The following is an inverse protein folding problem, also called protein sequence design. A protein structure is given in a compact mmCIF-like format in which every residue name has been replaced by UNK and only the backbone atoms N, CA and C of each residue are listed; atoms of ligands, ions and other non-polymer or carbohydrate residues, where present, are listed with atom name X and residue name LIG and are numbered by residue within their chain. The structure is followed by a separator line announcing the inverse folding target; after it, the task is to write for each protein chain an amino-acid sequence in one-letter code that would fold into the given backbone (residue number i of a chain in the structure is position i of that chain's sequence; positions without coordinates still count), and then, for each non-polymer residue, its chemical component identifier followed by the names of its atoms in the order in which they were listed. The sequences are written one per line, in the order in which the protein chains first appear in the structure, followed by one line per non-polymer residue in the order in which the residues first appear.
data_IF_457670485946
#
_entry.id   IF_457670485946
#
_cell.length_a   1.000
_cell.length_b   1.000
_cell.length_c   1.000
_cell.angle_alpha   90.00
_cell.angle_beta   90.00
_cell.angle_gamma   90.00
#
_symmetry.space_group_name_H-M   'P 1'
#
loop_
_entity.id
_entity.type
_entity.pdbx_description
1 polymer ?
#
# COMPACT_ATOMS: atom_id res chain seq x y z
N UNK A 1 -61.52 31.99 26.91
CA UNK A 1 -61.31 33.94 27.16
C UNK A 1 -60.66 33.95 28.45
N UNK A 2 -59.66 35.09 28.46
CA UNK A 2 -59.58 36.12 29.11
C UNK A 2 -58.32 35.27 30.03
N UNK A 3 -56.72 36.06 29.93
CA UNK A 3 -55.97 36.89 30.93
C UNK A 3 -55.62 36.26 32.22
N UNK A 4 -54.08 36.03 32.03
CA UNK A 4 -53.52 36.70 32.58
C UNK A 4 -53.24 37.17 34.01
N UNK A 5 -52.07 37.78 34.64
CA UNK A 5 -51.80 37.83 35.57
C UNK A 5 -51.09 37.30 37.20
N UNK A 6 -50.36 37.05 36.91
CA UNK A 6 -49.46 37.46 38.25
C UNK A 6 -49.39 37.44 39.78
N UNK A 7 -48.40 36.66 40.36
CA UNK A 7 -47.97 36.54 41.65
C UNK A 7 -48.43 37.07 43.08
N UNK A 8 -48.35 36.71 44.50
CA UNK A 8 -47.30 37.15 44.85
C UNK A 8 -46.39 36.17 45.77
N UNK A 9 -45.10 36.93 45.91
CA UNK A 9 -44.05 35.74 46.74
C UNK A 9 -44.35 35.28 47.93
N UNK A 10 -43.65 34.41 48.37
CA UNK A 10 -43.34 34.17 49.86
C UNK A 10 -41.92 33.77 49.83
N UNK A 11 -41.27 33.84 51.16
CA UNK A 11 -39.74 34.34 51.60
C UNK A 11 -39.92 32.58 52.39
N UNK A 12 -38.92 31.74 52.84
CA UNK A 12 -38.66 31.13 53.58
C UNK A 12 -37.95 30.67 53.43
N UNK A 13 -36.64 30.87 54.56
CA UNK A 13 -35.51 30.19 55.19
C UNK A 13 -35.12 28.95 54.32
N UNK A 14 -33.57 28.73 55.12
CA UNK A 14 -32.54 27.55 54.83
C UNK A 14 -32.64 26.48 54.59
N UNK A 15 -33.01 25.56 53.87
CA UNK A 15 -32.74 23.98 53.57
C UNK A 15 -31.66 23.47 53.30
N UNK A 16 -31.17 22.70 54.48
CA UNK A 16 -29.99 21.57 53.68
C UNK A 16 -29.54 21.54 52.56
N UNK A 17 -28.15 21.66 52.63
CA UNK A 17 -27.09 21.18 51.91
C UNK A 17 -27.35 19.70 51.09
N UNK A 18 -28.18 19.19 50.04
CA UNK A 18 -27.76 18.05 49.44
C UNK A 18 -26.56 18.01 49.04
N UNK A 19 -25.41 17.14 49.38
CA UNK A 19 -24.09 16.91 48.75
C UNK A 19 -24.56 16.32 47.40
N UNK A 20 -24.54 17.29 46.28
CA UNK A 20 -23.77 16.76 44.95
C UNK A 20 -23.00 15.29 44.96
N UNK A 21 -23.26 13.99 44.77
CA UNK A 21 -22.00 13.12 44.47
C UNK A 21 -22.05 13.89 43.09
N UNK A 22 -20.82 14.05 42.61
CA UNK A 22 -20.04 14.41 41.19
C UNK A 22 -19.92 13.01 40.67
N UNK A 23 -20.81 12.40 39.99
CA UNK A 23 -20.51 11.27 38.94
C UNK A 23 -19.28 11.74 38.38
N UNK A 24 -17.88 11.36 38.96
CA UNK A 24 -16.82 11.18 37.89
C UNK A 24 -17.04 10.65 36.98
N UNK A 25 -17.41 10.39 35.69
CA UNK A 25 -17.33 9.86 34.40
C UNK A 25 -15.81 10.15 34.37
N UNK A 26 -15.32 8.57 34.88
CA UNK A 26 -13.82 8.68 34.28
C UNK A 26 -14.09 8.67 32.41
N UNK A 27 -12.68 9.69 32.26
CA UNK A 27 -12.99 9.60 30.47
C UNK A 27 -12.34 8.34 30.33
N UNK A 28 -12.87 7.52 29.67
CA UNK A 28 -11.98 6.08 28.85
C UNK A 28 -11.94 6.96 27.87
N UNK A 29 -10.53 7.41 27.96
CA UNK A 29 -9.56 7.52 26.86
C UNK A 29 -9.38 6.40 26.05
N UNK A 30 -9.89 5.84 25.08
CA UNK A 30 -9.40 4.88 24.31
C UNK A 30 -8.25 4.55 24.35
N UNK A 31 -7.47 3.02 24.50
CA UNK A 31 -5.93 3.03 24.16
C UNK A 31 -5.50 3.60 22.81
N UNK A 32 -4.07 3.98 22.67
CA UNK A 32 -3.94 4.58 21.63
C UNK A 32 -4.04 3.85 20.43
N UNK A 33 -5.08 4.05 19.04
CA UNK A 33 -4.51 3.89 17.85
C UNK A 33 -3.28 4.17 16.99
N UNK A 34 -2.60 2.51 17.00
CA UNK A 34 -1.44 2.82 15.74
C UNK A 34 -1.95 3.75 14.82
N UNK A 35 -1.86 4.95 15.00
CA UNK A 35 -1.93 5.46 13.51
C UNK A 35 -0.96 5.56 12.27
N UNK A 36 -1.73 4.85 11.45
CA UNK A 36 -0.31 4.34 9.81
C UNK A 36 -0.16 5.87 9.58
N UNK A 37 1.66 5.65 9.78
CA UNK A 37 1.93 6.99 9.46
C UNK A 37 2.26 6.54 7.73
N UNK A 38 1.71 7.64 7.15
CA UNK A 38 2.07 7.28 5.45
C UNK A 38 3.73 7.88 4.94
N UNK A 39 3.99 7.13 4.25
CA UNK A 39 5.70 7.65 3.86
C UNK A 39 5.51 7.67 1.68
N UNK A 40 5.85 8.58 1.42
CA UNK A 40 7.08 9.80 2.29
C UNK A 40 5.71 10.88 3.22
N UNK A 41 6.06 10.99 4.42
CA UNK A 41 5.07 12.15 4.99
C UNK A 41 4.84 13.78 3.92
N UNK A 42 4.00 14.17 4.69
CA UNK A 42 3.15 15.32 3.73
C UNK A 42 4.45 16.60 4.46
N UNK A 43 5.58 17.22 3.28
CA UNK A 43 6.50 17.61 3.75
C UNK A 43 6.19 19.52 3.35
N UNK A 44 6.49 20.39 3.84
CA UNK A 44 6.36 22.01 3.36
C UNK A 44 8.14 22.20 3.20
N UNK A 45 8.02 23.02 2.32
CA UNK A 45 9.36 23.55 1.64
C UNK A 45 10.28 25.01 2.72
N UNK A 46 10.89 25.34 2.46
CA UNK A 46 11.70 26.55 3.13
C UNK A 46 10.68 27.78 3.49
N UNK A 47 9.66 27.57 2.43
CA UNK A 47 8.71 28.58 2.83
C UNK A 47 7.02 28.42 3.36
N UNK A 48 7.15 26.94 3.63
CA UNK A 48 6.03 27.14 4.74
C UNK A 48 4.90 26.79 3.74
N UNK A 49 5.40 26.37 2.77
CA UNK A 49 3.82 25.78 1.28
C UNK A 49 4.42 24.15 1.43
N UNK A 50 3.60 23.40 1.22
CA UNK A 50 3.31 22.19 0.61
C UNK A 50 4.73 21.69 -0.76
N UNK A 51 5.19 20.73 -0.43
CA UNK A 51 6.90 20.38 -1.57
C UNK A 51 5.30 19.53 -2.72
N UNK A 52 5.61 20.56 -3.69
CA UNK A 52 5.03 19.79 -4.93
C UNK A 52 5.16 18.38 -5.49
N UNK A 53 4.33 17.67 -5.60
CA UNK A 53 4.45 16.27 -6.04
C UNK A 53 5.15 16.13 -7.17
N UNK A 54 6.51 15.45 -7.66
CA UNK A 54 7.28 15.07 -8.61
C UNK A 54 7.23 13.17 -8.83
N UNK A 55 6.78 13.05 -10.11
CA UNK A 55 6.70 11.65 -10.07
C UNK A 55 7.30 11.25 -11.55
N UNK A 56 8.87 11.72 -11.78
CA UNK A 56 9.73 11.51 -12.91
C UNK A 56 9.45 9.73 -13.07
N UNK A 57 9.95 9.08 -14.74
CA UNK A 57 10.71 8.09 -14.55
C UNK A 57 11.69 7.89 -14.44
N UNK A 58 12.17 6.96 -13.33
CA UNK A 58 13.09 6.36 -12.79
C UNK A 58 13.85 4.82 -12.88
N UNK A 59 15.24 5.09 -14.15
CA UNK A 59 15.71 4.04 -14.23
C UNK A 59 16.10 3.02 -13.39
N UNK A 60 16.35 1.76 -13.95
CA UNK A 60 16.74 0.94 -12.43
C UNK A 60 17.98 0.97 -12.11
N UNK A 61 19.13 1.05 -12.60
CA UNK A 61 20.43 1.55 -11.51
C UNK A 61 20.20 2.85 -10.31
N UNK A 62 19.28 4.10 -10.92
CA UNK A 62 19.09 5.04 -10.14
C UNK A 62 18.07 4.59 -8.56
N UNK A 63 17.61 3.89 -9.22
CA UNK A 63 16.64 3.50 -7.76
C UNK A 63 17.06 2.06 -7.39
N UNK A 64 18.12 1.20 -7.57
CA UNK A 64 18.79 0.71 -7.00
C UNK A 64 19.83 1.13 -6.44
N UNK A 65 20.57 2.62 -6.42
CA UNK A 65 21.38 3.06 -5.73
C UNK A 65 20.52 3.76 -4.37
N UNK A 66 19.47 4.08 -4.73
CA UNK A 66 18.45 5.01 -3.98
C UNK A 66 18.11 3.86 -2.68
N UNK A 67 17.46 2.85 -3.04
CA UNK A 67 17.40 1.42 -2.00
C UNK A 67 19.11 1.45 -1.49
N UNK A 68 19.58 0.96 -2.16
CA UNK A 68 20.90 1.04 -1.38
C UNK A 68 20.81 2.37 -0.47
N UNK A 69 21.02 3.24 -0.59
CA UNK A 69 21.29 4.19 0.13
C UNK A 69 19.93 4.25 1.28
N UNK A 70 18.71 4.24 1.43
CA UNK A 70 17.62 4.08 2.11
C UNK A 70 18.66 2.70 3.28
N UNK A 71 18.73 1.71 2.55
CA UNK A 71 19.18 0.14 3.22
C UNK A 71 20.46 1.01 3.92
N UNK A 72 21.54 1.37 3.51
CA UNK A 72 22.89 1.80 4.29
C UNK A 72 21.75 2.57 5.66
N UNK A 73 21.18 3.74 5.50
CA UNK A 73 20.72 4.62 6.69
C UNK A 73 19.99 4.10 7.81
N UNK A 74 19.21 3.21 7.45
CA UNK A 74 18.61 1.73 7.97
C UNK A 74 19.49 1.04 9.11
N UNK A 75 20.52 0.50 8.45
CA UNK A 75 21.37 -0.22 8.96
C UNK A 75 22.36 0.47 9.88
N UNK A 76 22.59 1.70 9.46
CA UNK A 76 23.67 2.22 10.35
C UNK A 76 23.25 2.86 12.02
N UNK A 77 21.54 2.32 11.85
CA UNK A 77 20.58 2.45 13.07
C UNK A 77 20.70 1.45 13.97
N UNK A 78 21.00 -0.06 13.91
CA UNK A 78 20.63 -1.07 13.71
C UNK A 78 19.45 -1.53 13.87
N UNK A 79 18.64 -1.18 12.70
CA UNK A 79 17.96 -1.90 12.13
C UNK A 79 17.90 -2.48 10.82
N UNK A 80 16.78 -3.43 11.03
CA UNK A 80 16.47 -4.25 9.75
C UNK A 80 14.86 -4.29 9.21
N UNK A 81 14.76 -4.41 8.38
CA UNK A 81 13.02 -4.00 7.38
C UNK A 81 12.86 -5.03 6.67
N UNK A 82 11.63 -5.16 6.82
CA UNK A 82 10.82 -6.47 5.51
C UNK A 82 10.17 -5.49 5.10
N UNK A 83 9.73 -5.27 3.92
CA UNK A 83 8.03 -4.72 3.18
C UNK A 83 8.25 -5.62 2.04
N UNK A 84 6.89 -5.30 1.31
CA UNK A 84 6.60 -5.75 0.09
C UNK A 84 6.08 -5.03 -0.96
N UNK A 85 7.04 -5.00 -1.85
CA UNK A 85 6.70 -3.88 -3.20
C UNK A 85 5.26 -4.77 -4.07
N UNK A 86 4.21 -3.78 -4.65
CA UNK A 86 4.04 -4.02 -5.66
C UNK A 86 3.64 -3.41 -7.18
N UNK A 87 3.65 -4.03 -8.16
CA UNK A 87 3.55 -3.48 -9.45
C UNK A 87 4.68 -2.58 -9.98
N UNK A 88 5.30 -1.40 -10.55
CA UNK A 88 6.30 -0.95 -11.43
C UNK A 88 7.78 -1.16 -10.85
N UNK A 89 7.84 -1.26 -9.47
CA UNK A 89 9.22 -2.12 -8.52
C UNK A 89 9.64 -3.15 -8.78
N UNK A 90 8.69 -4.02 -9.07
CA UNK A 90 8.94 -5.60 -9.14
C UNK A 90 9.21 -5.64 -10.73
N UNK A 91 8.23 -5.14 -11.68
CA UNK A 91 8.79 -5.31 -13.28
C UNK A 91 10.03 -4.93 -13.40
N UNK A 92 10.79 -3.60 -12.72
CA UNK A 92 12.13 -2.75 -13.14
C UNK A 92 13.00 -3.67 -12.51
N UNK A 93 12.97 -3.75 -11.17
CA UNK A 93 14.14 -4.36 -10.49
C UNK A 93 14.34 -5.54 -10.65
N UNK A 94 13.09 -6.62 -10.42
CA UNK A 94 13.30 -7.65 -10.50
C UNK A 94 12.94 -8.94 -11.69
N UNK A 95 11.98 -8.44 -12.84
CA UNK A 95 11.22 -8.80 -13.47
C UNK A 95 12.04 -8.59 -14.80
N UNK A 96 12.75 -7.15 -14.46
CA UNK A 96 13.18 -6.63 -15.66
C UNK A 96 12.61 -6.47 -17.42
N UNK A 97 11.33 -6.57 -16.88
CA UNK A 97 10.14 -6.22 -18.24
C UNK A 97 10.10 -5.17 -18.31
N UNK A 98 10.51 -3.94 -17.51
CA UNK A 98 10.39 -2.53 -17.67
C UNK A 98 11.77 -1.95 -17.69
N UNK A 99 12.08 -0.65 -18.68
CA UNK A 99 13.36 0.06 -18.02
C UNK A 99 13.35 0.75 -16.97
N UNK A 100 11.86 1.60 -16.76
CA UNK A 100 11.72 2.49 -16.31
C UNK A 100 10.47 2.66 -14.84
N UNK A 101 10.69 3.05 -13.72
CA UNK A 101 9.29 3.63 -13.29
C UNK A 101 9.22 4.54 -12.21
N UNK A 102 8.09 5.54 -11.94
CA UNK A 102 8.09 6.31 -11.46
C UNK A 102 8.02 6.36 -9.60
N UNK A 103 7.41 4.70 -9.13
CA UNK A 103 7.65 4.58 -7.64
C UNK A 103 7.86 3.18 -7.40
N UNK A 104 7.94 2.92 -5.96
CA UNK A 104 8.15 1.79 -5.54
C UNK A 104 7.16 1.92 -4.55
N UNK A 105 5.48 1.16 -4.48
CA UNK A 105 5.08 0.94 -3.89
C UNK A 105 4.85 0.07 -3.10
N UNK A 106 4.88 0.59 -1.58
CA UNK A 106 4.98 -0.50 -0.32
C UNK A 106 4.02 -0.81 0.49
N UNK A 107 4.05 -1.75 0.53
CA UNK A 107 3.25 -2.38 2.37
C UNK A 107 4.03 -3.52 3.12
N UNK A 108 3.60 -3.38 4.15
CA UNK A 108 3.88 -4.16 5.52
C UNK A 108 3.00 -4.61 6.37
N UNK A 109 2.39 -5.31 7.04
CA UNK A 109 1.73 -5.75 8.38
C UNK A 109 3.07 -5.63 9.63
N UNK A 110 4.40 -6.47 9.31
CA UNK A 110 5.07 -5.94 10.42
C UNK A 110 5.96 -4.96 10.49
N UNK A 111 5.55 -3.86 10.06
CA UNK A 111 6.23 -2.40 10.24
C UNK A 111 5.94 -1.86 11.16
N UNK A 112 6.72 -1.57 11.63
CA UNK A 112 5.74 -0.56 13.04
C UNK A 112 5.78 0.83 12.37
N UNK A 113 5.23 2.02 13.62
CA UNK A 113 5.40 3.70 13.13
C UNK A 113 6.57 4.17 13.77
N UNK A 114 7.40 3.67 14.36
CA UNK A 114 9.00 3.96 14.82
C UNK A 114 9.42 3.50 13.48
N UNK A 115 9.28 2.24 12.73
CA UNK A 115 9.97 1.98 11.47
C UNK A 115 9.63 3.20 10.19
N UNK A 116 8.19 3.07 10.46
CA UNK A 116 7.88 4.69 9.07
C UNK A 116 8.43 5.51 9.77
N UNK A 117 8.69 6.14 10.73
CA UNK A 117 9.63 7.54 10.99
C UNK A 117 10.89 6.73 10.20
N UNK A 118 11.76 5.91 10.53
CA UNK A 118 12.97 6.36 10.38
C UNK A 118 13.32 5.72 9.15
N UNK A 119 11.89 4.94 7.89
CA UNK A 119 12.24 4.65 6.18
C UNK A 119 11.54 6.15 5.87
N UNK A 120 10.85 6.90 6.48
CA UNK A 120 10.15 8.49 5.95
C UNK A 120 11.61 9.18 5.96
N UNK A 121 12.43 8.94 6.90
CA UNK A 121 13.48 10.00 7.16
C UNK A 121 14.65 9.44 5.77
N UNK A 122 14.38 8.09 5.94
CA UNK A 122 16.02 7.78 4.60
C UNK A 122 15.90 8.00 3.44
N UNK A 123 14.08 7.77 3.02
CA UNK A 123 13.69 8.12 2.13
C UNK A 123 13.79 9.13 1.27
N UNK A 124 13.54 10.46 2.57
CA UNK A 124 14.10 11.51 2.04
C UNK A 124 15.35 11.95 2.18
N UNK A 125 16.35 11.70 3.15
CA UNK A 125 18.01 11.42 2.93
C UNK A 125 18.33 10.94 1.25
N UNK A 126 17.75 9.75 0.81
CA UNK A 126 18.10 9.24 -0.34
C UNK A 126 17.37 10.44 -1.52
N UNK A 127 16.41 10.78 -1.14
CA UNK A 127 15.37 12.08 -2.32
C UNK A 127 16.72 13.28 -2.55
N UNK A 128 17.33 13.56 -1.12
CA UNK A 128 18.57 13.97 -1.73
C UNK A 128 19.71 13.79 -1.81
N UNK A 129 19.97 12.98 -2.16
CA UNK A 129 21.85 12.42 -2.61
C UNK A 129 21.37 11.63 -4.43
N UNK A 130 19.96 11.78 -4.97
CA UNK A 130 19.62 11.35 -5.62
C UNK A 130 18.33 12.24 -6.41
N UNK A 131 19.12 13.09 -7.20
CA UNK A 131 18.19 14.46 -7.88
C UNK A 131 16.86 14.00 -8.98
N UNK A 132 17.22 12.63 -9.57
CA UNK A 132 15.82 11.89 -10.20
C UNK A 132 15.13 11.51 -9.73
N UNK A 133 15.42 11.71 -8.23
CA UNK A 133 14.00 10.65 -7.66
C UNK A 133 12.91 11.63 -7.64
N UNK A 134 11.48 11.24 -7.74
CA UNK A 134 10.41 12.00 -7.57
C UNK A 134 10.15 11.73 -5.70
N UNK A 135 9.60 13.16 -5.43
CA UNK A 135 8.76 12.97 -4.07
C UNK A 135 8.40 11.97 -3.53
N UNK A 136 7.79 11.17 -4.34
CA UNK A 136 6.92 9.81 -3.55
C UNK A 136 7.25 8.84 -4.11
N UNK A 137 8.86 8.64 -4.58
CA UNK A 137 9.38 8.01 -5.36
C UNK A 137 9.79 5.96 -4.67
N UNK A 138 9.16 6.54 -3.20
CA UNK A 138 8.75 5.14 -2.16
C UNK A 138 8.05 5.57 -1.36
N UNK A 139 6.98 4.78 -1.65
CA UNK A 139 5.51 5.44 -0.67
C UNK A 139 4.60 3.81 -0.56
N UNK A 140 3.69 4.22 0.69
CA UNK A 140 2.91 3.12 1.24
C UNK A 140 1.50 3.90 1.02
N UNK A 141 1.32 4.42 -0.10
CA UNK A 141 -0.19 4.46 -0.92
C UNK A 141 -0.76 3.44 -1.38
N UNK A 142 -0.41 1.81 -1.50
CA UNK A 142 -1.17 0.91 -1.63
C UNK A 142 -1.74 0.27 -0.43
N UNK A 143 -1.24 1.06 0.72
CA UNK A 143 -1.71 0.23 2.21
C UNK A 143 -2.89 0.99 2.62
N UNK A 144 -3.33 2.22 2.43
CA UNK A 144 -4.07 3.12 2.52
C UNK A 144 -5.47 2.50 1.90
N UNK A 145 -5.49 1.69 1.07
CA UNK A 145 -7.16 1.39 0.42
C UNK A 145 -6.93 -0.30 0.50
N UNK A 146 -6.33 -1.05 1.49
CA UNK A 146 -6.29 -2.32 1.52
C UNK A 146 -7.08 -2.44 3.27
N UNK A 147 -7.58 -3.38 3.23
CA UNK A 147 -7.97 -3.83 4.38
C UNK A 147 -7.18 -4.57 5.56
N UNK A 148 -7.09 -4.04 6.78
CA UNK A 148 -6.33 -4.32 7.72
C UNK A 148 -5.90 -5.96 7.53
N UNK A 149 -6.85 -6.91 7.36
CA UNK A 149 -6.50 -8.35 7.44
C UNK A 149 -5.88 -8.84 6.47
N UNK A 150 -6.06 -8.37 5.49
CA UNK A 150 -5.36 -8.58 4.29
C UNK A 150 -4.05 -8.29 4.13
N UNK A 151 -3.77 -7.34 4.62
CA UNK A 151 -1.63 -7.11 4.87
C UNK A 151 -0.90 -7.90 5.45
N UNK A 152 -1.96 -8.53 6.28
CA UNK A 152 -1.10 -9.54 7.25
C UNK A 152 -1.14 -11.10 6.15
N UNK A 153 -2.34 -11.06 5.55
CA UNK A 153 -2.00 -11.88 4.77
C UNK A 153 -1.38 -12.32 3.31
N UNK A 154 -1.48 -10.69 3.01
CA UNK A 154 -0.02 -11.04 1.57
C UNK A 154 1.15 -10.65 2.08
N UNK A 155 1.38 -9.87 3.57
CA UNK A 155 2.51 -9.95 3.86
C UNK A 155 3.30 -11.57 4.22
N UNK A 156 2.41 -12.29 4.75
CA UNK A 156 3.05 -13.89 5.15
C UNK A 156 2.86 -14.34 3.60
N UNK A 157 2.01 -14.12 2.86
CA UNK A 157 2.03 -14.87 1.24
C UNK A 157 3.04 -14.57 0.76
N UNK A 158 3.46 -13.36 0.55
CA UNK A 158 5.12 -12.77 -0.19
C UNK A 158 6.21 -13.63 0.54
N UNK A 159 6.25 -13.28 1.60
CA UNK A 159 7.23 -14.19 2.32
C UNK A 159 7.26 -15.82 2.24
N UNK A 160 6.77 -16.49 2.15
CA UNK A 160 6.29 -17.74 1.90
C UNK A 160 6.35 -18.06 0.07
N UNK A 161 5.89 -17.27 -0.68
CA UNK A 161 6.83 -16.94 -2.40
C UNK A 161 8.17 -16.53 -2.44
N UNK A 162 8.67 -15.78 -1.45
CA UNK A 162 10.37 -15.43 -0.84
C UNK A 162 10.85 -14.96 -2.34
N UNK A 163 9.92 -14.39 -3.12
CA UNK A 163 10.53 -13.03 -4.19
C UNK A 163 11.55 -12.18 -3.76
N UNK A 164 12.53 -12.12 -3.91
CA UNK A 164 13.37 -10.62 -3.43
C UNK A 164 13.57 -9.68 -4.39
N UNK A 165 12.53 -8.73 -4.20
CA UNK A 165 13.39 -7.62 -5.15
C UNK A 165 14.23 -6.91 -4.78
N UNK A 166 14.69 -6.56 -3.74
CA UNK A 166 16.00 -6.18 -3.15
C UNK A 166 16.02 -6.76 -1.79
N UNK A 167 17.36 -7.01 -1.55
CA UNK A 167 17.96 -7.59 -0.42
C UNK A 167 19.17 -7.05 0.20
N UNK A 168 19.63 -5.86 0.95
CA UNK A 168 20.63 -5.66 2.04
C UNK A 168 20.29 -5.38 3.71
N UNK A 169 21.20 -5.65 4.36
CA UNK A 169 21.24 -5.40 5.97
C UNK A 169 20.44 -4.05 5.51
N UNK A 170 19.85 -4.10 6.38
CA UNK A 170 18.66 -2.74 6.92
C UNK A 170 17.26 -2.48 6.07
N UNK A 171 17.64 -3.03 4.89
CA UNK A 171 16.32 -3.42 3.74
C UNK A 171 15.79 -4.55 2.78
N UNK A 172 14.91 -5.26 3.76
CA UNK A 172 14.86 -6.13 2.24
C UNK A 172 13.19 -5.91 1.97
N UNK A 173 13.00 -6.44 0.61
CA UNK A 173 11.65 -6.02 -0.52
C UNK A 173 11.49 -7.29 -0.69
N UNK A 174 10.50 -7.36 -0.96
CA UNK A 174 9.49 -9.03 -1.29
C UNK A 174 8.59 -8.27 -2.75
N UNK A 175 8.75 -9.15 -3.55
CA UNK A 175 7.29 -9.29 -4.26
C UNK A 175 6.15 -9.84 -3.78
N UNK A 176 5.12 -8.57 -3.94
CA UNK A 176 3.91 -9.26 -3.42
C UNK A 176 3.33 -10.12 -4.29
N UNK A 177 2.49 -11.44 -3.72
CA UNK A 177 2.07 -12.96 -3.88
C UNK A 177 1.81 -12.63 -5.48
N UNK A 178 2.19 -13.04 -6.65
CA UNK A 178 1.92 -13.26 -8.07
C UNK A 178 0.54 -13.05 -8.11
N UNK A 179 -0.93 -13.92 -7.59
CA UNK A 179 -1.83 -13.65 -7.38
C UNK A 179 -2.61 -12.21 -7.42
N UNK A 180 -2.17 -11.68 -6.26
CA UNK A 180 -2.49 -10.30 -6.09
C UNK A 180 -2.00 -9.24 -6.74
N UNK A 181 -0.47 -9.18 -6.97
CA UNK A 181 -0.27 -8.67 -8.22
C UNK A 181 -0.89 -8.81 -9.60
N UNK A 182 -1.48 -9.93 -10.18
CA UNK A 182 -1.95 -9.62 -11.37
C UNK A 182 -3.72 -9.43 -11.13
N UNK A 183 -4.01 -9.52 -10.18
CA UNK A 183 -5.63 -9.44 -9.80
C UNK A 183 -5.59 -8.05 -9.85
N UNK A 184 -4.71 -7.32 -9.19
CA UNK A 184 -4.61 -5.98 -9.42
C UNK A 184 -4.57 -5.03 -10.78
N UNK A 185 -3.97 -6.01 -11.42
CA UNK A 185 -4.04 -4.91 -12.60
C UNK A 185 -4.98 -5.17 -13.52
N UNK A 186 -5.38 -6.63 -13.25
CA UNK A 186 -6.47 -6.87 -13.85
C UNK A 186 -7.73 -5.97 -13.81
N UNK A 187 -8.09 -5.95 -12.47
CA UNK A 187 -9.01 -4.52 -11.88
C UNK A 187 -8.33 -3.31 -12.18
N UNK A 188 -7.51 -2.61 -12.42
CA UNK A 188 -7.08 -1.16 -13.06
C UNK A 188 -8.14 -1.07 -14.53
N UNK A 189 -7.12 -2.87 -15.56
CA UNK A 189 -7.28 -2.95 -16.80
C UNK A 189 -9.10 -2.55 -16.78
N UNK A 190 -9.97 -3.30 -16.21
CA UNK A 190 -11.36 -3.40 -16.44
C UNK A 190 -11.98 -2.31 -15.71
N UNK A 191 -12.04 -1.63 -14.66
CA UNK A 191 -12.11 -0.26 -14.08
C UNK A 191 -12.35 0.63 -14.81
N UNK A 192 -11.60 0.85 -15.95
CA UNK A 192 -11.55 1.42 -17.04
C UNK A 192 -11.23 2.81 -16.38
N UNK A 193 -10.47 2.99 -15.16
CA UNK A 193 -10.07 4.41 -15.04
C UNK A 193 -9.31 5.04 -15.78
N UNK A 194 -8.84 6.69 -15.67
CA UNK A 194 -7.44 7.01 -16.23
C UNK A 194 -6.14 6.77 -16.00
N UNK A 195 -6.17 5.80 -15.09
CA UNK A 195 -5.34 4.92 -14.54
C UNK A 195 -4.80 3.42 -15.03
N UNK A 196 -5.27 3.14 -15.92
CA UNK A 196 -5.52 2.29 -16.87
C UNK A 196 -3.80 2.77 -18.10
N UNK A 197 -2.29 2.15 -17.66
CA UNK A 197 -1.45 1.91 -18.55
C UNK A 197 -1.44 0.95 -19.57
N UNK A 198 -0.18 1.55 -20.83
CA UNK A 198 -0.59 0.72 -22.11
C UNK A 198 0.30 -0.70 -21.46
N UNK A 199 0.90 -0.56 -20.73
CA UNK A 199 1.75 -1.82 -19.97
C UNK A 199 0.95 -3.13 -18.90
N UNK A 200 -0.28 -2.26 -18.85
CA UNK A 200 -0.71 -3.07 -17.72
C UNK A 200 -1.29 -4.85 -18.15
N UNK A 201 -1.25 -4.73 -19.54
CA UNK A 201 -1.67 -6.24 -19.56
C UNK A 201 -0.65 -6.98 -19.52
N UNK A 202 0.98 -6.47 -20.27
CA UNK A 202 1.78 -7.28 -20.59
C UNK A 202 2.76 -7.17 -18.68
N UNK A 203 2.23 -6.46 -17.57
CA UNK A 203 2.26 -6.77 -16.07
C UNK A 203 1.61 -7.89 -16.20
N UNK A 204 0.33 -8.02 -16.09
CA UNK A 204 -0.87 -8.84 -15.85
C UNK A 204 -0.40 -10.09 -16.42
N UNK A 205 -0.01 -10.50 -17.82
CA UNK A 205 0.61 -11.26 -18.47
C UNK A 205 1.70 -11.98 -17.79
N UNK A 206 2.42 -11.30 -17.38
CA UNK A 206 4.30 -11.77 -16.59
C UNK A 206 4.16 -11.98 -15.46
N UNK A 207 2.76 -11.53 -14.41
CA UNK A 207 2.41 -12.04 -13.27
C UNK A 207 1.54 -12.91 -13.41
N UNK A 208 0.68 -13.69 -14.20
CA UNK A 208 0.12 -14.88 -14.13
C UNK A 208 1.41 -15.80 -14.66
N UNK A 209 2.23 -15.72 -15.85
CA UNK A 209 3.36 -16.94 -16.13
C UNK A 209 3.89 -16.72 -15.03
N UNK A 210 4.79 -16.23 -14.19
CA UNK A 210 5.14 -16.19 -12.45
C UNK A 210 4.71 -17.29 -11.51
N UNK A 211 2.95 -17.01 -11.61
CA UNK A 211 2.45 -17.73 -10.95
C UNK A 211 2.33 -18.96 -11.28
N UNK A 212 1.98 -19.49 -12.51
CA UNK A 212 1.92 -20.73 -13.09
C UNK A 212 3.39 -21.79 -13.11
N UNK A 213 4.89 -20.83 -13.68
CA UNK A 213 6.27 -21.54 -13.22
C UNK A 213 6.36 -22.13 -11.96
N UNK A 214 5.96 -21.27 -10.91
CA UNK A 214 5.69 -21.76 -9.38
C UNK A 214 4.73 -23.07 -9.20
N UNK A 215 3.52 -22.85 -10.10
CA UNK A 215 2.67 -24.21 -9.59
C UNK A 215 2.52 -25.01 -10.87
N UNK A 216 4.28 -25.73 -10.91
CA UNK A 216 4.09 -27.21 -11.96
C UNK A 216 3.63 -26.57 -13.11
N UNK A 217 3.63 -24.97 -13.55
CA UNK A 217 3.32 -24.81 -15.17
C UNK A 217 1.89 -25.13 -15.52
N UNK A 218 0.79 -25.12 -14.75
CA UNK A 218 -0.10 -25.62 -15.15
C UNK A 218 -1.19 -24.06 -15.85
N UNK A 219 -2.32 -24.27 -16.66
CA UNK A 219 -2.96 -23.12 -16.76
C UNK A 219 -4.14 -22.89 -15.43
N UNK A 220 -4.04 -21.68 -14.96
CA UNK A 220 -4.88 -21.87 -13.95
C UNK A 220 -6.21 -21.48 -13.99
N UNK A 221 -7.13 -22.51 -13.33
CA UNK A 221 -8.71 -22.91 -13.87
C UNK A 221 -9.28 -20.91 -13.77
N UNK A 222 -10.17 -20.68 -14.38
CA UNK A 222 -11.08 -19.48 -14.72
C UNK A 222 -11.57 -19.30 -12.90
N UNK A 223 -12.13 -20.45 -12.56
CA UNK A 223 -12.84 -20.14 -11.12
C UNK A 223 -11.80 -19.24 -9.89
N UNK A 224 -10.45 -19.98 -9.98
CA UNK A 224 -9.33 -19.67 -9.05
C UNK A 224 -9.06 -18.20 -8.83
N UNK A 225 -9.33 -17.52 -10.10
CA UNK A 225 -8.51 -16.43 -11.05
C UNK A 225 -10.03 -15.19 -10.52
N UNK A 226 -10.96 -15.40 -10.55
CA UNK A 226 -11.83 -14.98 -9.92
C UNK A 226 -12.39 -15.19 -8.20
N UNK A 227 -11.56 -16.53 -7.71
CA UNK A 227 -11.96 -16.35 -6.32
C UNK A 227 -10.88 -15.28 -5.73
N UNK A 228 -9.90 -14.98 -6.48
CA UNK A 228 -8.67 -14.12 -6.22
C UNK A 228 -9.34 -12.30 -6.21
N UNK A 229 -10.14 -12.28 -7.33
CA UNK A 229 -10.32 -11.19 -7.13
C UNK A 229 -11.62 -10.45 -6.65
N UNK A 230 -12.37 -11.93 -5.90
CA UNK A 230 -13.06 -11.34 -4.79
C UNK A 230 -13.05 -11.22 -3.56
N UNK A 231 -11.53 -11.79 -3.55
CA UNK A 231 -10.62 -11.73 -2.29
C UNK A 231 -9.91 -10.43 -1.67
N UNK A 232 -9.52 -10.29 -2.78
CA UNK A 232 -9.02 -9.18 -3.05
C UNK A 232 -9.37 -7.69 -3.07
N UNK A 233 -11.23 -8.04 -3.41
CA UNK A 233 -12.39 -6.37 -3.62
C UNK A 233 -11.59 -6.04 -5.04
N UNK A 234 -11.40 -6.91 -5.75
CA UNK A 234 -11.16 -6.45 -7.27
C UNK A 234 -12.22 -6.82 -8.35
N UNK A 235 -11.88 -6.52 -9.14
CA UNK A 235 -12.65 -6.80 -10.63
C UNK A 235 -12.15 -7.75 -11.24
N UNK A 236 -12.68 -8.50 -12.45
CA UNK A 236 -11.90 -9.77 -13.05
C UNK A 236 -13.33 -10.48 -13.98
N UNK A 237 -13.53 -10.66 -15.04
CA UNK A 237 -14.14 -11.54 -15.92
C UNK A 237 -13.97 -12.50 -16.67
N UNK A 238 -14.58 -13.35 -16.34
CA UNK A 238 -14.53 -14.89 -17.14
C UNK A 238 -14.13 -14.77 -19.05
N UNK A 239 -14.75 -13.80 -19.08
CA UNK A 239 -14.40 -13.12 -20.79
C UNK A 239 -13.42 -12.55 -20.72
N UNK A 240 -12.82 -11.64 -20.03
CA UNK A 240 -11.67 -11.09 -20.11
C UNK A 240 -10.03 -11.82 -19.85
N UNK A 241 -10.53 -12.83 -18.96
CA UNK A 241 -9.22 -14.35 -18.52
C UNK A 241 -9.54 -15.13 -20.13
N UNK A 242 -10.04 -15.27 -20.75
CA UNK A 242 -10.15 -16.48 -21.25
C UNK A 242 -9.99 -15.42 -22.76
N UNK A 243 -10.37 -14.46 -22.98
CA UNK A 243 -9.88 -13.49 -24.29
C UNK A 243 -8.67 -12.71 -24.25
N UNK A 244 -8.39 -11.95 -23.51
CA UNK A 244 -7.79 -11.10 -23.44
C UNK A 244 -6.47 -11.36 -22.69
N UNK A 245 -6.46 -12.08 -21.68
CA UNK A 245 -5.41 -12.33 -21.46
C UNK A 245 -4.53 -13.50 -22.18
N UNK A 246 -5.81 -14.69 -22.04
CA UNK A 246 -5.11 -15.84 -22.98
C UNK A 246 -4.27 -15.48 -24.57
N UNK A 247 -5.42 -14.81 -25.34
CA UNK A 247 -4.49 -13.65 -26.21
C UNK A 247 -3.38 -13.44 -25.94
N UNK A 248 -3.34 -12.58 -25.07
CA UNK A 248 -1.94 -12.03 -24.87
C UNK A 248 -0.63 -12.59 -24.70
N UNK A 249 -1.14 -13.69 -23.70
CA UNK A 249 -0.13 -15.19 -22.75
C UNK A 249 0.41 -15.95 -24.20
N UNK A 250 -0.55 -16.08 -24.84
CA UNK A 250 -0.44 -17.16 -26.03
C UNK A 250 0.78 -16.18 -27.10
N UNK A 251 0.56 -14.94 -27.27
CA UNK A 251 1.49 -14.17 -28.35
C UNK A 251 2.98 -14.12 -27.39
N UNK A 252 2.86 -14.23 -26.47
CA UNK A 252 4.60 -14.12 -25.64
C UNK A 252 4.61 -15.05 -25.24
N UNK A 253 4.17 -16.30 -24.29
CA UNK A 253 5.02 -17.44 -23.76
C UNK A 253 4.32 -18.69 -24.59
N UNK A 254 3.46 -18.61 -25.67
CA UNK A 254 2.61 -19.71 -26.23
C UNK A 254 1.43 -20.43 -25.21
N UNK A 255 0.67 -21.51 -25.39
CA UNK A 255 -0.43 -21.83 -24.76
C UNK A 255 -1.69 -21.12 -24.77
N UNK A 256 -2.21 -21.49 -23.03
CA UNK A 256 -3.10 -20.58 -22.38
C UNK A 256 -2.61 -20.38 -20.69
N UNK A 257 -3.06 -19.14 -19.72
CA UNK A 257 -3.15 -19.37 -18.69
C UNK A 257 -4.18 -19.89 -18.31
N UNK A 258 -5.08 -19.82 -18.80
CA UNK A 258 -6.47 -19.63 -18.33
C UNK A 258 -7.52 -21.04 -19.12
N UNK A 259 -7.89 -21.65 -17.94
CA UNK A 259 -8.39 -23.34 -18.15
C UNK A 259 -10.00 -23.11 -17.57
#
# INVERSE_FOLDING_TARGET
MGNSCSQPRNEAGPGARKLRKRRGGGMNIGLPQEVMINIPCNRVSRHGLPVEQATPDVGREVLLAALQHVAQYIAHRGKNFTVIAVGGAVNTLYLKSRSTTHDVNIFGSTFTNQARILLDEAVFDAQQHHQELGTNWLNTKPQMWMKVPLHSELTAAAERQNVRVFDMPGLTIYAAPWEYAFSAKVNRILSGSDQARPYDLDDAVTYIHEYICAHDNQPVLVTTALDWARQFNHENTAEFLRTGINEAYGKRYGGKAFE
#
